data_IF_199821919691
#
_entry.id   IF_199821919691
#
_cell.length_a   1.000
_cell.length_b   1.000
_cell.length_c   1.000
_cell.angle_alpha   90.00
_cell.angle_beta   90.00
_cell.angle_gamma   90.00
#
_symmetry.space_group_name_H-M   'P 1'
#
loop_
_entity.id
_entity.type
_entity.pdbx_description
1 polymer ?
#
# COMPACT_ATOMS: atom_id res chain seq x y z
N UNK A 1 -14.87 -20.70 5.31
CA UNK A 1 -15.00 -21.77 3.77
C UNK A 1 -14.17 -20.90 2.92
N UNK A 2 -12.97 -20.64 2.38
CA UNK A 2 -12.00 -19.71 1.33
C UNK A 2 -13.13 -19.70 -0.11
N UNK A 3 -14.04 -18.74 -0.60
CA UNK A 3 -14.44 -19.15 -1.51
C UNK A 3 -13.59 -19.17 -2.99
N UNK A 4 -14.26 -19.31 -3.92
CA UNK A 4 -13.50 -19.59 -5.52
C UNK A 4 -13.35 -18.05 -5.52
N UNK A 5 -13.88 -16.95 -5.08
CA UNK A 5 -13.41 -15.74 -5.02
C UNK A 5 -12.63 -15.05 -4.87
N UNK A 6 -12.33 -15.82 -3.32
CA UNK A 6 -10.92 -15.72 -2.61
C UNK A 6 -9.89 -16.55 -3.40
N UNK A 7 -9.89 -17.71 -3.83
CA UNK A 7 -8.62 -18.35 -4.08
C UNK A 7 -8.36 -17.70 -5.92
N UNK A 8 -9.63 -16.96 -6.50
CA UNK A 8 -8.83 -16.24 -7.58
C UNK A 8 -8.19 -15.01 -7.02
N UNK A 9 -8.69 -13.82 -6.57
CA UNK A 9 -7.67 -12.67 -6.26
C UNK A 9 -6.62 -13.07 -5.19
N UNK A 10 -6.58 -14.29 -4.53
CA UNK A 10 -5.44 -14.28 -3.99
C UNK A 10 -4.19 -15.19 -4.57
N UNK A 11 -4.82 -15.99 -5.71
CA UNK A 11 -4.64 -16.71 -7.05
C UNK A 11 -4.78 -16.67 -8.63
N UNK A 12 -4.12 -16.50 -9.23
CA UNK A 12 -4.05 -16.37 -10.68
C UNK A 12 -4.25 -15.52 -11.58
N UNK A 13 -5.31 -14.06 -10.63
CA UNK A 13 -5.53 -13.01 -10.45
C UNK A 13 -4.05 -11.92 -9.89
N UNK A 14 -3.51 -12.00 -9.02
CA UNK A 14 -2.75 -11.30 -8.41
C UNK A 14 -2.98 -9.80 -8.01
N UNK A 15 -4.30 -10.26 -7.59
CA UNK A 15 -4.71 -8.95 -7.04
C UNK A 15 -5.05 -8.78 -5.41
N UNK A 16 -4.31 -9.18 -5.05
CA UNK A 16 -3.84 -9.42 -3.56
C UNK A 16 -3.11 -8.48 -3.23
N UNK A 17 -3.19 -8.16 -1.50
CA UNK A 17 -2.27 -6.68 -1.56
C UNK A 17 -0.52 -7.26 -1.63
N UNK A 18 -0.29 -8.35 -1.43
CA UNK A 18 1.57 -8.65 -1.63
C UNK A 18 1.71 -8.42 -3.18
N UNK A 19 0.73 -9.18 -3.97
CA UNK A 19 1.02 -9.14 -5.32
C UNK A 19 0.86 -7.22 -6.03
N UNK A 20 -0.13 -6.91 -5.47
CA UNK A 20 -0.43 -5.10 -5.68
C UNK A 20 0.76 -4.60 -5.34
N UNK A 21 1.41 -4.81 -4.22
CA UNK A 21 2.86 -3.65 -3.86
C UNK A 21 4.33 -4.54 -4.31
N UNK A 22 4.18 -5.59 -5.02
CA UNK A 22 5.01 -6.24 -5.96
C UNK A 22 4.86 -5.95 -7.18
N UNK A 23 3.86 -5.43 -8.33
CA UNK A 23 3.71 -5.10 -10.06
C UNK A 23 3.52 -3.81 -9.57
N UNK A 24 2.96 -3.03 -9.00
CA UNK A 24 2.95 -1.21 -8.46
C UNK A 24 3.71 -0.77 -7.68
N UNK A 25 4.81 -1.32 -6.99
CA UNK A 25 5.70 -0.78 -6.75
C UNK A 25 7.35 -0.46 -7.50
N UNK A 26 7.39 0.73 -7.65
CA UNK A 26 9.18 1.17 -8.39
C UNK A 26 9.99 1.47 -7.00
N UNK A 27 11.14 1.29 -7.70
CA UNK A 27 12.39 1.92 -6.94
C UNK A 27 12.41 3.19 -7.25
N UNK A 28 12.49 4.29 -6.04
CA UNK A 28 13.46 5.86 -6.74
C UNK A 28 14.60 5.64 -5.75
N UNK A 29 15.01 6.59 -6.29
CA UNK A 29 16.57 6.87 -4.85
C UNK A 29 16.85 8.87 -5.61
N UNK A 30 16.71 9.10 -4.40
CA UNK A 30 16.63 11.02 -4.31
C UNK A 30 17.86 11.30 -4.59
N UNK A 31 18.55 12.44 -5.11
CA UNK A 31 19.77 13.06 -5.30
C UNK A 31 21.13 13.10 -4.12
N UNK A 32 20.30 12.29 -2.79
CA UNK A 32 21.10 12.09 -1.66
C UNK A 32 21.70 10.35 -1.96
N UNK A 33 20.96 9.66 -2.61
CA UNK A 33 21.10 8.27 -2.70
C UNK A 33 20.15 7.23 -1.79
N UNK A 34 19.29 7.72 -1.35
CA UNK A 34 18.18 7.42 -0.05
C UNK A 34 17.78 6.57 -1.46
N UNK A 35 17.17 5.06 -1.26
CA UNK A 35 16.22 4.30 -1.56
C UNK A 35 14.79 4.47 -1.00
N UNK A 36 13.82 4.26 -1.63
CA UNK A 36 12.53 4.07 -1.23
C UNK A 36 11.80 3.42 -2.28
N UNK A 37 10.77 2.53 -1.65
CA UNK A 37 9.72 2.06 -2.83
C UNK A 37 8.41 2.80 -3.02
N UNK A 38 8.26 3.13 -4.27
CA UNK A 38 6.95 3.92 -4.13
C UNK A 38 6.22 3.01 -4.87
N UNK A 39 4.58 3.05 -4.60
CA UNK A 39 3.76 1.67 -4.66
C UNK A 39 2.39 2.98 -5.39
N UNK A 40 2.18 2.51 -6.42
CA UNK A 40 1.00 3.28 -6.67
C UNK A 40 0.01 3.07 -6.18
N UNK A 41 -1.50 3.75 -5.58
CA UNK A 41 -2.31 3.68 -5.08
C UNK A 41 -4.05 3.45 -6.53
N UNK A 42 -3.86 3.42 -7.72
CA UNK A 42 -4.16 2.93 -8.70
C UNK A 42 -4.46 1.44 -8.99
N UNK A 43 -5.48 0.64 -8.61
CA UNK A 43 -5.78 -0.84 -9.06
C UNK A 43 -5.59 -0.69 -10.65
N UNK A 44 -4.63 -1.91 -11.25
CA UNK A 44 -4.66 -1.91 -12.71
C UNK A 44 -6.02 -2.70 -12.91
N UNK A 45 -6.55 -1.89 -14.63
CA UNK A 45 -7.77 -1.87 -14.83
C UNK A 45 -8.64 -3.90 -14.98
N UNK A 46 -7.76 -4.90 -15.08
CA UNK A 46 -8.10 -6.46 -15.28
C UNK A 46 -8.48 -6.94 -13.50
N UNK A 47 -7.93 -6.16 -12.69
CA UNK A 47 -8.37 -5.66 -11.37
C UNK A 47 -9.86 -5.83 -10.89
N UNK A 48 -10.26 -4.92 -11.89
CA UNK A 48 -11.46 -4.43 -11.36
C UNK A 48 -12.46 -5.92 -11.92
N UNK A 49 -12.49 -6.46 -12.98
CA UNK A 49 -13.26 -7.27 -13.84
C UNK A 49 -13.68 -8.11 -12.93
N UNK A 50 -13.67 -8.16 -11.43
CA UNK A 50 -14.10 -9.66 -10.54
C UNK A 50 -14.97 -8.95 -9.42
N UNK A 51 -14.13 -7.51 -9.41
CA UNK A 51 -15.61 -6.50 -8.37
C UNK A 51 -16.79 -6.33 -9.04
N UNK A 52 -17.21 -6.66 -10.19
CA UNK A 52 -18.94 -6.16 -10.49
C UNK A 52 -19.36 -7.57 -10.71
N UNK A 53 -19.57 -8.58 -10.27
CA UNK A 53 -20.45 -9.66 -10.69
C UNK A 53 -21.55 -9.77 -9.36
N UNK A 54 -23.07 -9.65 -9.38
CA UNK A 54 -23.95 -9.95 -8.68
C UNK A 54 -23.92 -10.80 -7.98
N UNK A 55 -22.76 -11.91 -7.97
CA UNK A 55 -22.88 -13.24 -6.94
C UNK A 55 -21.32 -13.30 -6.18
N UNK A 56 -20.98 -12.97 -6.58
CA UNK A 56 -19.21 -12.49 -5.47
C UNK A 56 -18.92 -11.24 -4.75
N UNK A 57 -19.36 -11.63 -3.14
CA UNK A 57 -19.16 -10.16 -2.72
C UNK A 57 -17.59 -10.21 -2.36
N UNK A 58 -16.94 -9.60 -3.40
CA UNK A 58 -15.66 -9.68 -3.02
C UNK A 58 -15.05 -8.10 -2.63
N UNK A 59 -16.15 -7.52 -2.13
CA UNK A 59 -15.48 -6.24 -1.75
C UNK A 59 -14.75 -6.12 -0.10
N UNK A 60 -15.04 -7.37 0.81
CA UNK A 60 -14.47 -7.51 1.46
C UNK A 60 -13.21 -8.07 1.76
N UNK A 61 -12.67 -8.76 0.45
CA UNK A 61 -11.10 -8.96 0.06
C UNK A 61 -10.81 -8.60 -0.92
N UNK A 62 -11.15 -7.42 -0.96
CA UNK A 62 -10.83 -6.28 -2.10
C UNK A 62 -9.51 -5.72 -1.32
N UNK A 63 -7.66 -5.42 -1.45
CA UNK A 63 -7.08 -4.63 -1.14
C UNK A 63 -7.49 -3.70 -0.77
N UNK A 64 -7.52 -2.82 0.26
CA UNK A 64 -7.29 -1.00 0.11
C UNK A 64 -6.06 -0.30 0.08
N UNK A 65 -5.75 0.45 -0.69
CA UNK A 65 -4.50 1.17 -0.32
C UNK A 65 -4.41 1.94 1.11
N UNK A 66 -3.23 1.99 1.46
CA UNK A 66 -3.27 2.70 3.01
C UNK A 66 -2.45 3.64 2.75
N UNK A 67 -2.50 4.78 3.16
CA UNK A 67 -1.65 6.51 3.10
C UNK A 67 -1.75 6.69 1.92
N UNK A 68 -0.40 7.42 1.60
CA UNK A 68 -0.36 8.50 0.30
C UNK A 68 0.59 7.79 -0.43
N UNK A 69 0.63 8.04 -1.71
CA UNK A 69 2.27 7.81 -2.44
C UNK A 69 2.91 8.17 -1.74
N UNK A 70 3.25 9.45 -1.49
CA UNK A 70 4.31 10.57 -1.16
C UNK A 70 4.86 9.79 0.44
N UNK A 71 4.10 9.13 0.99
CA UNK A 71 4.32 9.14 2.49
C UNK A 71 4.17 7.50 2.66
N UNK A 72 5.15 6.58 1.73
CA UNK A 72 5.58 5.82 1.12
C UNK A 72 3.90 4.73 1.74
N UNK A 73 3.12 5.11 1.32
CA UNK A 73 1.73 4.20 1.35
C UNK A 73 1.96 2.80 0.62
N UNK A 74 0.99 1.92 0.93
CA UNK A 74 0.83 0.34 0.18
C UNK A 74 -0.15 0.15 0.15
N UNK A 75 -0.74 -1.18 -0.38
CA UNK A 75 -1.50 -2.11 -0.64
C UNK A 75 -1.67 -3.36 0.71
N UNK A 76 -2.98 -3.13 1.62
CA UNK A 76 -3.28 -3.94 2.42
C UNK A 76 -4.54 -4.86 2.41
N UNK A 77 -4.64 -6.05 2.87
CA UNK A 77 -5.79 -6.55 3.18
C UNK A 77 -6.65 -5.84 3.90
N UNK A 78 -8.01 -6.51 3.78
CA UNK A 78 -8.84 -5.38 4.56
C UNK A 78 -9.14 -6.18 6.09
N UNK A 79 -8.58 -7.27 6.08
CA UNK A 79 -8.59 -7.67 7.61
C UNK A 79 -7.36 -7.59 8.45
N UNK A 80 -6.01 -6.98 7.83
CA UNK A 80 -5.37 -6.38 8.55
C UNK A 80 -5.11 -5.02 8.34
N UNK A 81 -5.97 -4.50 7.71
CA UNK A 81 -6.36 -2.98 7.38
C UNK A 81 -6.28 -1.99 9.22
N UNK A 82 -6.83 -1.94 10.11
CA UNK A 82 -6.73 -1.85 11.34
C UNK A 82 -5.02 -1.61 11.78
N UNK A 83 -4.79 -2.93 11.81
CA UNK A 83 -3.58 -3.35 12.34
C UNK A 83 -2.41 -2.21 12.17
N UNK A 84 -2.45 -2.78 10.24
CA UNK A 84 -1.33 -1.79 9.51
C UNK A 84 -1.39 -0.10 9.37
N UNK A 85 -2.93 -0.01 9.73
CA UNK A 85 -3.04 1.49 9.63
C UNK A 85 -2.00 2.15 11.31
N UNK A 86 -1.88 1.41 12.24
CA UNK A 86 -1.58 1.76 13.14
C UNK A 86 -0.35 1.67 13.37
N UNK A 87 0.32 0.82 12.21
CA UNK A 87 2.10 0.84 12.10
C UNK A 87 2.50 2.08 11.07
N UNK A 88 1.32 2.11 10.09
CA UNK A 88 1.88 3.51 9.18
C UNK A 88 1.52 4.46 9.91
N UNK A 89 0.64 4.70 10.70
CA UNK A 89 0.75 6.20 11.66
C UNK A 89 2.10 6.26 12.58
N UNK A 90 2.42 5.47 12.97
CA UNK A 90 3.52 5.27 13.76
C UNK A 90 5.11 5.53 13.29
N UNK A 91 4.79 5.22 11.91
CA UNK A 91 6.37 5.21 10.90
C UNK A 91 6.36 6.63 10.13
N UNK A 92 4.98 6.82 9.72
CA UNK A 92 4.75 8.75 9.29
C UNK A 92 5.08 9.48 10.76
N UNK A 93 4.76 9.36 11.88
CA UNK A 93 5.02 9.88 13.15
C UNK A 93 6.58 9.91 13.46
N UNK A 94 7.17 9.58 12.99
CA UNK A 94 8.43 9.15 13.75
C UNK A 94 9.96 9.62 12.32
N UNK A 95 9.09 9.30 11.07
CA UNK A 95 9.85 10.25 9.68
C UNK A 95 9.72 11.77 9.93
N UNK A 96 8.07 12.41 10.33
CA UNK A 96 8.22 13.76 10.36
C UNK A 96 9.02 14.14 12.06
N UNK A 97 9.20 13.46 12.95
CA UNK A 97 9.87 13.97 13.66
C UNK A 97 11.69 13.96 13.58
N UNK A 98 12.35 12.55 12.58
CA UNK A 98 13.55 13.27 11.91
C UNK A 98 13.71 13.85 11.12
N UNK A 99 12.63 14.35 10.49
CA UNK A 99 12.71 15.51 9.47
C UNK A 99 12.89 16.93 10.30
N UNK A 100 11.93 17.08 11.01
CA UNK A 100 11.77 18.10 12.10
C UNK A 100 13.32 18.03 13.05
N UNK A 101 14.00 17.02 13.04
CA UNK A 101 14.85 17.27 14.21
C UNK A 101 16.31 17.70 13.36
N UNK A 102 16.33 17.20 12.22
CA UNK A 102 17.02 17.60 10.85
C UNK A 102 17.03 18.93 10.17
N UNK A 103 15.94 19.55 10.14
CA UNK A 103 15.84 20.84 9.94
C UNK A 103 15.81 21.77 10.87
N UNK A 104 15.93 21.27 12.34
CA UNK A 104 16.36 22.00 13.58
C UNK A 104 17.91 22.40 13.58
N UNK A 105 18.74 21.05 13.11
CA UNK A 105 20.27 20.79 12.95
C UNK A 105 20.91 22.05 12.10
N UNK A 106 19.97 21.71 11.09
CA UNK A 106 20.15 22.45 10.14
C UNK A 106 19.95 24.19 10.01
N UNK A 107 19.16 24.65 10.22
CA UNK A 107 18.90 25.87 10.57
C UNK A 107 19.37 26.81 11.00
N UNK A 108 20.96 26.41 11.73
CA UNK A 108 22.01 27.81 11.96
C UNK A 108 22.97 28.00 10.83
N UNK A 109 22.66 28.56 9.78
CA UNK A 109 23.48 29.56 8.80
C UNK A 109 22.18 30.52 7.98
#
# INVERSE_FOLDING_TARGET
MASLADAISKGAGRCDAKSLNRALGSWHTDQYGNEWIRTRDRKPNYCGAYVQHEYTDLVETTPVYLGTVEDGGYWVSPEDYESEMVKYQAALEKRKLEEERFRRNHSSW
#
